data_IF_686791278226
#
_entry.id   IF_686791278226
#
_cell.length_a   1.000
_cell.length_b   1.000
_cell.length_c   1.000
_cell.angle_alpha   90.00
_cell.angle_beta   90.00
_cell.angle_gamma   90.00
#
_symmetry.space_group_name_H-M   'P 1'
#
loop_
_entity.id
_entity.type
_entity.pdbx_description
1 polymer ?
#
# COMPACT_ATOMS: atom_id res chain seq x y z
N UNK A 1 -4.02 -9.88 -14.53
CA UNK A 1 -4.18 -9.03 -13.02
C UNK A 1 -3.10 -9.22 -12.70
N UNK A 2 -2.16 -10.46 -12.54
CA UNK A 2 -0.75 -10.41 -12.00
C UNK A 2 0.31 -9.00 -12.33
N UNK A 3 0.09 -8.90 -13.68
CA UNK A 3 1.40 -7.72 -14.21
C UNK A 3 1.03 -6.49 -13.83
N UNK A 4 -0.54 -6.54 -13.99
CA UNK A 4 -1.51 -4.74 -14.00
C UNK A 4 -1.24 -4.66 -12.20
N UNK A 5 -1.23 -5.24 -11.61
CA UNK A 5 -0.86 -5.50 -9.84
C UNK A 5 0.65 -5.21 -9.38
N UNK A 6 1.29 -6.08 -10.27
CA UNK A 6 2.91 -5.58 -10.17
C UNK A 6 2.94 -4.26 -10.49
N UNK A 7 2.65 -3.54 -11.81
CA UNK A 7 2.43 -2.40 -11.83
C UNK A 7 2.47 -0.66 -10.99
N UNK A 8 1.12 -1.46 -9.88
CA UNK A 8 0.58 -0.45 -8.99
C UNK A 8 1.61 -0.89 -7.67
N UNK A 9 1.44 0.64 -7.10
CA UNK A 9 2.04 0.95 -5.66
C UNK A 9 1.72 -0.10 -4.84
N UNK A 10 2.22 -0.54 -3.92
CA UNK A 10 2.18 -1.50 -2.38
C UNK A 10 0.46 -1.03 -2.22
N UNK A 11 0.24 -0.16 -2.28
CA UNK A 11 -1.13 0.61 -1.57
C UNK A 11 -2.07 0.51 -2.45
N UNK A 12 -1.74 0.69 -3.91
CA UNK A 12 -2.91 0.00 -4.74
C UNK A 12 -3.11 -0.80 -5.18
N UNK A 13 -1.69 -1.81 -4.95
CA UNK A 13 -1.90 -3.20 -5.35
C UNK A 13 -2.84 -3.82 -4.49
N UNK A 14 -2.81 -3.57 -2.81
CA UNK A 14 -3.71 -4.08 -1.78
C UNK A 14 -5.00 -3.80 -2.30
N UNK A 15 -5.49 -2.27 -2.27
CA UNK A 15 -6.81 -2.22 -2.47
C UNK A 15 -7.62 -2.69 -3.52
N UNK A 16 -6.79 -3.18 -4.21
CA UNK A 16 -7.12 -3.53 -6.09
C UNK A 16 -7.49 -5.04 -5.87
N UNK A 17 -5.97 -5.77 -5.21
CA UNK A 17 -6.39 -7.13 -4.65
C UNK A 17 -7.71 -7.37 -3.98
N UNK A 18 -8.58 -6.42 -3.11
CA UNK A 18 -9.45 -6.50 -2.18
C UNK A 18 -10.90 -6.40 -3.18
N UNK A 19 -10.54 -5.48 -3.96
CA UNK A 19 -11.93 -5.06 -4.66
C UNK A 19 -12.09 -6.51 -5.61
N UNK A 20 -11.18 -7.09 -6.03
CA UNK A 20 -11.04 -8.21 -7.02
C UNK A 20 -11.66 -9.49 -6.11
N UNK A 21 -11.69 -9.44 -4.97
CA UNK A 21 -11.63 -10.57 -3.85
C UNK A 21 -13.11 -10.53 -3.20
N UNK A 22 -13.39 -9.21 -3.15
CA UNK A 22 -15.27 -8.74 -2.64
C UNK A 22 -15.87 -9.25 -3.71
N UNK A 23 -16.00 -9.25 -4.90
CA UNK A 23 -17.24 -9.17 -5.61
C UNK A 23 -17.04 -10.69 -6.22
N UNK A 24 -16.21 -11.50 -5.89
CA UNK A 24 -16.05 -12.66 -5.85
C UNK A 24 -16.62 -14.04 -4.82
N UNK A 25 -17.43 -13.18 -3.92
CA UNK A 25 -17.59 -14.46 -2.75
C UNK A 25 -16.93 -14.96 -2.22
N UNK A 26 -17.31 -16.29 -1.57
CA UNK A 26 -16.55 -17.53 -1.08
C UNK A 26 -15.48 -17.38 -1.38
N UNK A 27 -14.34 -17.72 -0.82
CA UNK A 27 -13.19 -18.22 -1.24
C UNK A 27 -12.49 -16.82 -2.06
N UNK A 28 -13.42 -16.05 -2.26
CA UNK A 28 -12.46 -14.65 -3.62
C UNK A 28 -10.95 -14.59 -2.73
N UNK A 29 -10.64 -13.99 -1.77
CA UNK A 29 -9.13 -13.47 -0.86
C UNK A 29 -8.51 -15.09 -1.61
N UNK A 30 -8.60 -16.31 -1.36
CA UNK A 30 -7.65 -17.04 -1.71
C UNK A 30 -7.12 -17.59 -2.95
N UNK A 31 -8.49 -17.26 -3.91
CA UNK A 31 -8.04 -17.42 -4.83
C UNK A 31 -7.62 -15.92 -5.57
N UNK A 32 -7.90 -14.57 -5.16
CA UNK A 32 -6.53 -13.57 -5.65
C UNK A 32 -5.54 -13.54 -5.21
N UNK A 33 -5.76 -13.67 -3.81
CA UNK A 33 -3.76 -14.19 -3.24
C UNK A 33 -2.97 -14.89 -4.58
N UNK A 34 -3.42 -16.00 -4.37
CA UNK A 34 -2.69 -16.93 -5.75
C UNK A 34 -2.59 -16.33 -6.93
N UNK A 35 -3.62 -15.59 -7.60
CA UNK A 35 -3.87 -14.94 -8.69
C UNK A 35 -2.65 -14.18 -8.91
N UNK A 36 -2.89 -13.25 -7.85
CA UNK A 36 -2.00 -12.12 -7.63
C UNK A 36 -0.23 -12.27 -7.11
N UNK A 37 -0.34 -13.32 -6.49
CA UNK A 37 0.82 -13.40 -5.60
C UNK A 37 1.11 -12.44 -4.56
N UNK A 38 -0.03 -12.57 -3.87
CA UNK A 38 0.09 -11.90 -2.45
C UNK A 38 -0.38 -12.96 -1.54
N UNK A 39 -0.17 -12.39 0.02
CA UNK A 39 -0.65 -12.64 1.17
C UNK A 39 -2.30 -12.79 1.49
N UNK A 40 -3.10 -13.93 1.66
CA UNK A 40 -4.53 -13.39 1.97
C UNK A 40 -4.33 -12.51 3.33
N UNK A 41 -3.66 -12.10 4.22
CA UNK A 41 -3.60 -11.02 5.00
C UNK A 41 -3.35 -9.79 4.63
N UNK A 42 -2.69 -10.08 3.39
CA UNK A 42 -2.46 -8.66 2.41
C UNK A 42 -4.10 -8.16 1.95
N UNK A 43 -4.74 -8.64 1.30
CA UNK A 43 -6.04 -8.79 1.08
C UNK A 43 -6.95 -8.03 1.64
N UNK A 44 -7.14 -8.92 3.29
CA UNK A 44 -7.96 -9.03 4.70
C UNK A 44 -7.70 -7.36 4.99
N UNK A 45 -6.16 -6.73 5.13
CA UNK A 45 -5.81 -5.58 5.47
C UNK A 45 -6.61 -4.35 4.27
N UNK A 46 -6.36 -4.80 3.02
CA UNK A 46 -6.93 -4.46 1.99
C UNK A 46 -8.51 -3.74 2.08
N UNK A 47 -9.59 -4.93 2.42
CA UNK A 47 -10.29 -4.41 2.87
C UNK A 47 -10.94 -3.76 4.06
N UNK A 48 -10.19 -3.67 5.12
CA UNK A 48 -10.29 -3.06 6.56
C UNK A 48 -10.04 -2.06 5.83
N UNK A 49 -9.03 -1.37 4.58
CA UNK A 49 -8.92 -0.53 4.33
C UNK A 49 -10.28 0.49 3.11
N UNK A 50 -10.66 0.05 2.57
CA UNK A 50 -11.30 -0.03 1.61
C UNK A 50 -13.11 0.82 2.42
N UNK A 51 -12.88 0.36 3.84
CA UNK A 51 -14.49 0.47 4.72
C UNK A 51 -13.88 1.72 5.05
N UNK A 52 -12.38 2.49 4.85
CA UNK A 52 -11.67 3.39 5.71
C UNK A 52 -11.39 4.82 4.77
N UNK A 53 -11.66 4.55 3.77
CA UNK A 53 -11.14 5.07 2.47
C UNK A 53 -11.48 6.77 2.42
N UNK A 54 -12.76 6.95 2.98
CA UNK A 54 -13.08 8.38 3.16
C UNK A 54 -12.44 9.21 4.52
N UNK A 55 -11.55 8.38 5.20
CA UNK A 55 -10.76 9.53 5.85
C UNK A 55 -9.08 8.81 6.12
N UNK A 56 -8.86 8.48 4.92
CA UNK A 56 -7.38 8.02 4.19
C UNK A 56 -6.42 9.32 4.74
N UNK A 57 -5.70 9.58 5.57
CA UNK A 57 -4.75 10.61 5.25
C UNK A 57 -3.38 10.93 4.45
N UNK A 58 -3.52 9.52 3.77
CA UNK A 58 -2.86 9.74 2.57
C UNK A 58 -2.94 9.77 1.23
N UNK A 59 -4.23 9.95 1.03
CA UNK A 59 -5.08 10.10 -0.11
C UNK A 59 -4.84 11.03 -1.41
N UNK A 60 -4.21 10.29 -2.18
CA UNK A 60 -3.48 11.03 -3.46
C UNK A 60 -1.58 10.63 -2.72
N UNK A 61 -1.08 10.17 -2.26
CA UNK A 61 0.14 9.77 -1.64
C UNK A 61 0.19 8.88 -1.44
N UNK A 62 1.66 8.40 -1.84
CA UNK A 62 2.03 6.88 -1.67
C UNK A 62 3.09 6.72 -0.61
N UNK A 63 3.03 7.60 0.07
CA UNK A 63 3.69 7.88 1.24
C UNK A 63 3.27 8.57 2.11
N UNK A 64 3.20 8.18 3.71
CA UNK A 64 2.39 8.97 4.60
C UNK A 64 3.44 10.30 4.80
N UNK A 65 2.79 11.46 5.30
CA UNK A 65 3.67 12.67 5.62
C UNK A 65 4.77 12.76 6.58
N UNK A 66 5.88 12.82 6.03
CA UNK A 66 7.00 12.67 7.11
C UNK A 66 8.04 11.70 7.00
N UNK A 67 7.71 10.42 5.54
CA UNK A 67 8.45 9.22 5.43
C UNK A 67 9.32 9.49 4.20
N UNK A 68 9.60 10.10 4.24
CA UNK A 68 10.97 10.98 3.30
C UNK A 68 12.10 11.32 3.98
N UNK A 69 13.09 10.99 3.39
CA UNK A 69 14.40 11.22 3.74
C UNK A 69 14.47 12.17 4.25
N UNK A 70 14.91 12.00 5.96
CA UNK A 70 14.80 13.13 6.70
C UNK A 70 16.25 14.21 6.10
N UNK A 71 16.29 15.77 5.76
CA UNK A 71 17.02 16.48 5.57
C UNK A 71 18.11 16.81 6.82
N UNK A 72 19.43 16.72 5.93
CA UNK A 72 20.43 17.23 7.70
C UNK A 72 20.27 18.49 8.13
N UNK A 73 20.37 17.99 9.23
CA UNK A 73 19.68 19.44 10.04
C UNK A 73 21.16 20.44 9.94
N UNK A 74 21.09 21.79 10.26
CA UNK A 74 21.93 22.34 10.05
C UNK A 74 23.30 22.60 10.96
N UNK A 75 23.21 21.29 11.72
CA UNK A 75 23.85 20.96 13.17
C UNK A 75 24.58 20.38 12.50
N UNK A 76 24.57 19.30 11.45
CA UNK A 76 25.34 17.94 10.84
C UNK A 76 25.82 18.47 9.51
N UNK A 77 25.83 19.79 8.92
CA UNK A 77 26.24 20.29 8.34
C UNK A 77 27.41 21.54 8.21
N UNK A 78 27.30 21.59 10.04
CA UNK A 78 28.59 22.82 10.18
C UNK A 78 29.55 21.58 11.49
N UNK A 79 29.13 19.86 11.67
CA UNK A 79 30.34 19.60 12.12
C UNK A 79 31.05 18.91 11.17
N UNK A 80 31.10 18.67 9.46
CA UNK A 80 31.71 18.36 8.80
C UNK A 80 32.58 19.33 8.09
N UNK A 81 32.95 20.45 8.64
CA UNK A 81 33.80 21.50 8.12
C UNK A 81 35.32 21.49 8.68
N UNK A 82 35.82 20.29 9.69
CA UNK A 82 37.59 20.13 10.19
C UNK A 82 38.21 19.05 8.92
#
# INVERSE_FOLDING_TARGET
MRDFAASLSEKDRRRFAAVEASQRGHGGIRYIAKVIGCSEKTIERGLAELDQLADDPVAGRVRRPGAGRKKRSLLNLLRKKT
#
